data_IF_901741200032
#
_entry.id   IF_901741200032
#
_cell.length_a   1.000
_cell.length_b   1.000
_cell.length_c   1.000
_cell.angle_alpha   90.00
_cell.angle_beta   90.00
_cell.angle_gamma   90.00
#
_symmetry.space_group_name_H-M   'P 1'
#
loop_
_entity.id
_entity.type
_entity.pdbx_description
1 polymer ?
#
# COMPACT_ATOMS: atom_id res chain seq x y z
N UNK A 1 22.69 -15.98 72.16
CA UNK A 1 22.81 -16.62 70.98
C UNK A 1 21.76 -16.01 69.99
N UNK A 2 21.31 -15.10 69.08
CA UNK A 2 20.64 -14.82 68.46
C UNK A 2 20.66 -14.84 67.16
N UNK A 3 20.37 -16.04 66.47
CA UNK A 3 19.74 -15.95 65.21
C UNK A 3 19.28 -15.07 64.70
N UNK A 4 20.22 -14.69 63.83
CA UNK A 4 19.45 -13.37 62.59
C UNK A 4 18.64 -14.19 61.89
N UNK A 5 17.65 -13.94 61.11
CA UNK A 5 17.32 -14.98 60.45
C UNK A 5 17.23 -14.09 59.04
N UNK A 6 18.25 -15.03 58.08
CA UNK A 6 18.96 -14.54 56.97
C UNK A 6 17.88 -15.00 55.51
N UNK A 7 16.75 -15.83 56.25
CA UNK A 7 16.10 -16.47 55.34
C UNK A 7 15.33 -15.34 54.65
N UNK A 8 14.67 -14.10 55.27
CA UNK A 8 13.76 -13.55 54.25
C UNK A 8 14.29 -12.78 53.16
N UNK A 9 15.26 -12.55 53.24
CA UNK A 9 16.18 -11.65 52.02
C UNK A 9 16.08 -12.21 50.80
N UNK A 10 16.30 -13.52 51.04
CA UNK A 10 16.25 -14.52 49.69
C UNK A 10 15.06 -14.49 49.14
N UNK A 11 13.90 -14.98 49.48
CA UNK A 11 12.64 -14.60 48.79
C UNK A 11 11.95 -13.47 48.38
N UNK A 12 12.53 -12.19 48.79
CA UNK A 12 12.88 -10.61 48.15
C UNK A 12 13.12 -10.56 46.95
N UNK A 13 14.45 -11.44 47.09
CA UNK A 13 15.52 -11.40 45.03
C UNK A 13 15.08 -12.66 44.41
N UNK A 14 14.38 -13.49 45.14
CA UNK A 14 13.94 -14.14 43.88
C UNK A 14 12.59 -13.96 43.12
N UNK A 15 11.82 -12.81 43.95
CA UNK A 15 10.89 -12.20 43.71
C UNK A 15 10.84 -11.28 42.87
N UNK A 16 11.98 -10.49 43.06
CA UNK A 16 12.44 -9.50 42.05
C UNK A 16 12.94 -9.88 40.70
N UNK A 17 13.94 -11.01 40.90
CA UNK A 17 14.59 -11.58 39.91
C UNK A 17 13.08 -11.97 38.76
N UNK A 18 12.18 -13.13 39.49
CA UNK A 18 10.96 -13.14 38.25
C UNK A 18 10.54 -11.77 37.87
N UNK A 19 10.39 -10.85 38.10
CA UNK A 19 9.53 -9.55 37.95
C UNK A 19 10.46 -9.06 37.01
N UNK A 20 11.36 -9.20 37.08
CA UNK A 20 12.68 -8.93 35.60
C UNK A 20 12.63 -9.66 34.79
N UNK A 21 12.58 -10.57 34.80
CA UNK A 21 12.48 -11.83 33.97
C UNK A 21 11.25 -11.43 33.16
N UNK A 22 9.79 -10.90 33.67
CA UNK A 22 8.69 -10.61 32.84
C UNK A 22 9.23 -9.39 32.21
N UNK A 23 9.51 -8.97 32.79
CA UNK A 23 9.53 -7.54 32.16
C UNK A 23 10.52 -7.46 31.13
N UNK A 24 11.38 -8.21 30.99
CA UNK A 24 12.62 -8.35 29.62
C UNK A 24 11.46 -9.43 28.91
N UNK A 25 11.06 -9.95 29.07
CA UNK A 25 10.38 -10.73 28.14
C UNK A 25 9.19 -9.61 27.88
N UNK A 26 8.76 -8.91 28.45
CA UNK A 26 7.53 -8.18 28.06
C UNK A 26 8.00 -6.85 27.01
N UNK A 27 8.97 -6.43 27.10
CA UNK A 27 10.04 -5.44 26.34
C UNK A 27 10.51 -6.44 25.34
N UNK A 28 10.92 -7.46 24.80
CA UNK A 28 11.10 -8.17 23.61
C UNK A 28 10.01 -8.05 23.19
N UNK A 29 8.61 -8.59 23.63
CA UNK A 29 7.42 -8.68 22.74
C UNK A 29 7.05 -7.39 22.30
N UNK A 30 7.29 -5.58 23.16
CA UNK A 30 7.02 -4.67 22.55
C UNK A 30 7.62 -4.17 21.48
N UNK A 31 9.08 -4.66 21.64
CA UNK A 31 10.16 -4.53 20.18
C UNK A 31 9.88 -5.25 19.16
N UNK A 32 9.27 -6.34 19.48
CA UNK A 32 8.84 -7.29 17.81
C UNK A 32 7.55 -6.53 17.12
N UNK A 33 6.74 -6.25 18.29
CA UNK A 33 5.41 -5.81 17.72
C UNK A 33 5.63 -4.31 17.20
N UNK A 34 6.57 -3.43 17.80
CA UNK A 34 7.31 -2.20 17.05
C UNK A 34 7.44 -2.33 15.54
N UNK A 35 8.52 -3.23 15.13
CA UNK A 35 9.16 -3.96 14.58
C UNK A 35 8.09 -4.09 13.14
N UNK A 36 6.76 -5.39 13.48
CA UNK A 36 5.74 -5.65 12.58
C UNK A 36 5.07 -4.04 12.33
N UNK A 37 4.91 -3.10 13.13
CA UNK A 37 4.38 -2.53 13.07
C UNK A 37 4.73 -1.41 11.84
N UNK A 38 6.22 -1.42 11.75
CA UNK A 38 6.94 -0.14 11.13
C UNK A 38 6.82 -0.85 9.87
N UNK A 39 7.18 -2.02 9.81
CA UNK A 39 7.55 -2.86 8.37
C UNK A 39 5.78 -2.76 7.94
N UNK A 40 4.87 -2.95 8.52
CA UNK A 40 3.60 -3.24 8.15
C UNK A 40 2.95 -1.17 7.45
N UNK A 41 3.69 -0.48 8.41
CA UNK A 41 3.62 0.84 8.09
C UNK A 41 4.65 1.59 6.47
N UNK A 42 5.20 0.68 6.84
CA UNK A 42 6.26 0.81 4.95
C UNK A 42 5.60 0.33 3.90
N UNK A 43 4.56 -0.88 4.23
CA UNK A 43 4.13 -1.57 3.26
C UNK A 43 2.99 -0.53 2.81
N UNK A 44 2.31 -0.12 3.48
CA UNK A 44 1.10 0.56 3.60
C UNK A 44 1.59 2.14 2.84
N UNK A 45 2.92 2.53 3.60
CA UNK A 45 3.17 4.15 2.59
C UNK A 45 3.36 3.79 0.84
N UNK A 46 4.13 2.82 1.05
CA UNK A 46 4.55 2.09 -0.86
C UNK A 46 3.42 1.93 -1.10
N UNK A 47 2.65 1.62 -0.93
CA UNK A 47 0.90 1.61 -1.46
C UNK A 47 0.31 2.53 -1.72
N UNK A 48 0.29 3.27 -0.73
CA UNK A 48 0.11 4.97 -1.10
C UNK A 48 0.66 5.70 -1.96
N UNK A 49 1.96 5.62 -1.91
CA UNK A 49 2.59 6.34 -2.99
C UNK A 49 2.28 5.78 -4.12
N UNK A 50 1.93 4.66 -4.70
CA UNK A 50 1.41 3.87 -5.90
C UNK A 50 0.76 4.55 -6.46
N UNK A 51 -0.12 4.50 -5.47
CA UNK A 51 -1.43 5.04 -6.23
C UNK A 51 -1.80 6.53 -6.07
N UNK A 52 -1.14 7.01 -5.76
CA UNK A 52 -0.92 8.80 -5.75
C UNK A 52 -0.13 8.78 -7.30
N UNK A 53 0.74 8.21 -7.57
CA UNK A 53 1.76 8.23 -8.59
C UNK A 53 0.47 7.40 -9.91
N UNK A 54 0.18 6.69 -9.91
CA UNK A 54 -0.88 6.01 -10.97
C UNK A 54 -2.00 7.68 -10.97
N UNK A 55 -2.48 7.62 -9.84
CA UNK A 55 -3.32 9.10 -9.87
C UNK A 55 -3.05 10.45 -11.10
N UNK A 56 -1.94 10.79 -10.24
CA UNK A 56 -1.05 11.79 -10.96
C UNK A 56 -0.97 11.75 -12.04
N UNK A 57 0.04 10.51 -13.02
CA UNK A 57 -0.09 9.89 -14.39
C UNK A 57 -1.25 9.98 -15.24
N UNK A 58 -2.40 9.52 -14.78
CA UNK A 58 -3.99 9.73 -15.15
C UNK A 58 -3.97 11.10 -15.54
N UNK A 59 -4.34 12.09 -14.13
CA UNK A 59 -4.34 13.55 -14.35
C UNK A 59 -3.85 14.05 -15.32
N UNK A 60 -2.03 13.68 -15.74
CA UNK A 60 -0.98 14.43 -16.41
C UNK A 60 -1.84 14.03 -18.04
N UNK A 61 -2.41 12.53 -17.92
CA UNK A 61 -3.03 12.30 -19.49
C UNK A 61 -3.96 12.90 -19.57
N UNK A 62 -5.17 12.85 -18.63
CA UNK A 62 -6.49 13.74 -19.22
C UNK A 62 -5.73 15.37 -19.55
N UNK A 63 -5.11 16.04 -18.86
CA UNK A 63 -4.25 17.44 -19.30
C UNK A 63 -3.76 17.35 -20.47
N UNK A 64 -3.11 16.61 -20.82
CA UNK A 64 -2.27 16.84 -21.90
C UNK A 64 -3.65 15.86 -23.50
N UNK A 65 -4.58 15.11 -23.14
CA UNK A 65 -5.56 14.96 -24.34
C UNK A 65 -6.29 16.66 -24.49
N UNK A 66 -6.49 17.00 -23.00
CA UNK A 66 -7.38 18.50 -22.85
C UNK A 66 -6.75 19.06 -24.42
N UNK A 67 -5.00 19.90 -23.80
CA UNK A 67 -4.25 20.27 -24.12
C UNK A 67 -4.35 20.43 -25.91
N UNK A 68 -3.89 19.53 -26.26
CA UNK A 68 -3.85 18.82 -27.96
C UNK A 68 -5.16 18.60 -28.79
N UNK A 69 -6.13 18.79 -27.62
CA UNK A 69 -7.61 18.77 -28.26
C UNK A 69 -7.83 20.33 -28.45
N UNK A 70 -7.97 21.36 -27.43
CA UNK A 70 -7.82 22.30 -27.20
C UNK A 70 -6.86 23.23 -28.88
N UNK A 71 -5.57 22.83 -28.64
CA UNK A 71 -4.49 22.96 -29.92
C UNK A 71 -5.41 22.94 -31.43
N UNK A 72 -6.03 21.91 -31.25
CA UNK A 72 -6.89 21.66 -32.63
C UNK A 72 -7.80 22.32 -32.98
N UNK A 73 -8.89 23.09 -32.04
CA UNK A 73 -10.06 23.72 -32.19
C UNK A 73 -9.09 25.37 -32.35
N UNK A 74 -8.28 25.69 -32.06
CA UNK A 74 -7.59 26.68 -31.89
C UNK A 74 -7.27 27.08 -33.36
N UNK A 75 -6.49 26.08 -34.23
CA UNK A 75 -6.51 26.04 -35.42
C UNK A 75 -7.31 26.13 -36.41
N UNK A 76 -8.26 25.46 -36.12
CA UNK A 76 -9.47 25.51 -36.90
C UNK A 76 -10.34 26.68 -36.45
N UNK A 77 -10.01 27.64 -35.40
CA UNK A 77 -10.73 28.93 -35.56
C UNK A 77 -10.02 30.20 -36.07
N UNK A 78 -8.93 29.58 -36.29
CA UNK A 78 -7.67 30.30 -36.75
C UNK A 78 -7.76 30.16 -38.62
N UNK A 79 -8.56 29.52 -38.88
CA UNK A 79 -8.71 28.57 -40.14
C UNK A 79 -7.24 27.83 -40.85
N UNK A 80 -5.98 27.57 -39.68
CA UNK A 80 -5.41 27.00 -39.90
C UNK A 80 -4.87 25.38 -40.01
N UNK A 81 -6.75 24.69 -39.77
CA UNK A 81 -7.30 23.55 -39.73
C UNK A 81 -8.44 23.47 -40.27
N UNK A 82 -8.64 22.74 -41.32
CA UNK A 82 -10.26 22.42 -42.08
C UNK A 82 -10.90 21.37 -41.19
N UNK A 83 -12.49 21.78 -41.22
CA UNK A 83 -13.31 20.72 -40.49
C UNK A 83 -12.85 19.06 -40.48
N UNK A 84 -12.31 18.91 -41.59
CA UNK A 84 -11.95 17.51 -41.92
C UNK A 84 -10.36 16.80 -41.12
N UNK A 85 -9.78 17.86 -41.27
CA UNK A 85 -8.33 17.33 -40.75
C UNK A 85 -8.68 17.57 -39.40
N UNK A 86 -10.01 18.42 -38.72
CA UNK A 86 -10.33 18.38 -37.25
C UNK A 86 -10.72 17.66 -36.71
N UNK A 87 -12.02 16.76 -37.25
CA UNK A 87 -12.04 15.38 -37.10
C UNK A 87 -11.61 14.30 -37.15
N UNK A 88 -10.18 14.25 -38.12
CA UNK A 88 -9.14 13.11 -38.38
C UNK A 88 -8.37 13.10 -36.86
N UNK A 89 -7.96 14.30 -36.20
CA UNK A 89 -6.64 14.04 -35.33
C UNK A 89 -7.76 14.29 -34.25
N UNK A 90 -9.20 14.98 -34.36
CA UNK A 90 -10.24 14.16 -32.93
C UNK A 90 -10.05 12.65 -32.54
N UNK A 91 -10.99 12.23 -33.76
CA UNK A 91 -10.05 10.51 -34.18
C UNK A 91 -9.11 9.63 -33.42
N UNK A 92 -8.12 10.13 -33.90
CA UNK A 92 -6.61 10.19 -33.60
C UNK A 92 -6.52 9.73 -32.13
N UNK A 93 -6.87 11.11 -31.48
CA UNK A 93 -6.39 11.79 -30.34
C UNK A 93 -7.77 10.53 -29.13
N UNK A 94 -8.78 10.18 -29.86
CA UNK A 94 -9.79 9.43 -28.90
C UNK A 94 -9.36 7.75 -28.96
N UNK A 95 -9.05 7.60 -30.01
CA UNK A 95 -8.68 5.81 -30.66
C UNK A 95 -7.22 5.29 -29.70
N UNK A 96 -6.57 6.51 -29.39
CA UNK A 96 -4.66 6.15 -28.87
C UNK A 96 -5.38 6.36 -27.75
N UNK A 97 -6.22 6.97 -26.59
CA UNK A 97 -6.67 7.06 -25.73
C UNK A 97 -7.30 6.26 -24.88
N UNK A 98 -8.47 5.59 -25.80
CA UNK A 98 -9.48 4.43 -25.50
C UNK A 98 -8.30 3.18 -25.40
N UNK A 99 -7.22 3.34 -26.35
CA UNK A 99 -6.36 2.22 -26.53
C UNK A 99 -5.89 2.23 -25.29
N UNK A 100 -5.10 3.01 -24.79
CA UNK A 100 -4.36 3.59 -23.64
C UNK A 100 -5.32 3.25 -22.16
N UNK A 101 -6.56 3.57 -22.30
CA UNK A 101 -7.01 3.38 -21.44
C UNK A 101 -7.57 1.60 -21.06
N UNK A 102 -7.66 1.12 -22.28
CA UNK A 102 -8.71 0.04 -21.91
C UNK A 102 -7.38 -1.31 -22.06
N UNK A 103 -5.56 -0.66 -22.12
CA UNK A 103 -4.79 -1.63 -21.41
C UNK A 103 -4.81 -1.36 -20.38
N UNK A 104 -4.72 -0.26 -19.47
CA UNK A 104 -4.53 0.18 -18.00
C UNK A 104 -5.72 -0.53 -17.74
N UNK A 105 -7.18 -0.89 -17.76
CA UNK A 105 -7.77 -1.80 -17.51
C UNK A 105 -7.58 -2.92 -16.91
N UNK A 106 -7.23 -3.55 -18.48
CA UNK A 106 -6.87 -5.00 -18.36
C UNK A 106 -5.64 -5.56 -17.38
N UNK A 107 -4.29 -4.79 -17.41
CA UNK A 107 -3.26 -4.66 -16.59
C UNK A 107 -3.99 -4.51 -15.25
N UNK A 108 -4.83 -3.81 -14.62
CA UNK A 108 -5.43 -3.56 -13.45
C UNK A 108 -6.48 -4.56 -12.89
N UNK A 109 -6.98 -5.23 -13.88
CA UNK A 109 -7.82 -6.33 -13.89
C UNK A 109 -7.27 -7.47 -13.61
N UNK A 110 -5.92 -8.10 -14.19
CA UNK A 110 -5.44 -9.27 -14.38
C UNK A 110 -4.53 -9.10 -12.80
N UNK A 111 -4.37 -7.17 -11.98
CA UNK A 111 -3.85 -7.79 -10.57
C UNK A 111 -4.63 -7.88 -9.81
N UNK A 112 -5.68 -7.56 -10.03
CA UNK A 112 -6.80 -7.39 -9.15
C UNK A 112 -7.03 -9.02 -8.89
N UNK A 113 -7.63 -9.69 -9.63
CA UNK A 113 -7.33 -11.37 -9.67
C UNK A 113 -6.38 -11.70 -8.79
N UNK A 114 -5.03 -11.14 -9.41
CA UNK A 114 -3.18 -12.14 -8.37
C UNK A 114 -3.95 -11.60 -7.16
N UNK A 115 -3.92 -10.41 -6.56
CA UNK A 115 -3.48 -10.03 -5.02
C UNK A 115 -5.16 -10.65 -4.57
N UNK A 116 -6.50 -10.84 -4.88
CA UNK A 116 -7.61 -11.55 -4.38
C UNK A 116 -7.07 -12.81 -4.16
N UNK A 117 -6.52 -13.60 -4.95
CA UNK A 117 -5.80 -15.07 -5.01
C UNK A 117 -4.64 -15.08 -3.54
N UNK A 118 -4.11 -13.82 -4.04
CA UNK A 118 -3.22 -13.69 -2.44
C UNK A 118 -3.64 -13.56 -1.02
N UNK A 119 -5.13 -12.77 -1.48
CA UNK A 119 -5.51 -11.99 0.03
C UNK A 119 -6.34 -13.87 0.12
N UNK A 120 -6.72 -14.46 -0.51
CA UNK A 120 -7.78 -15.89 -0.09
C UNK A 120 -6.37 -16.87 0.50
N UNK A 121 -5.07 -17.00 -0.53
CA UNK A 121 -3.96 -17.52 0.31
C UNK A 121 -3.85 -17.22 2.08
N UNK A 122 -3.60 -16.16 2.00
CA UNK A 122 -3.18 -15.71 3.24
C UNK A 122 -3.84 -16.03 4.61
N UNK A 123 -5.54 -16.28 3.96
CA UNK A 123 -6.93 -16.00 4.54
C UNK A 123 -6.77 -17.40 5.65
N UNK A 124 -6.39 -18.51 4.41
CA UNK A 124 -6.07 -19.54 4.67
C UNK A 124 -5.09 -20.11 5.26
N UNK A 125 -3.36 -19.38 5.26
CA UNK A 125 -2.63 -19.60 5.94
C UNK A 125 -3.02 -18.92 7.39
N UNK A 126 -3.51 -17.99 7.84
CA UNK A 126 -3.71 -17.39 8.99
C UNK A 126 -5.03 -18.21 10.09
N UNK A 127 -5.78 -19.24 9.07
CA UNK A 127 -6.60 -20.14 10.11
C UNK A 127 -5.94 -21.41 10.24
N UNK A 128 -4.77 -21.30 11.12
CA UNK A 128 -4.48 -22.66 11.78
C UNK A 128 -5.07 -22.74 12.97
N UNK A 129 -5.73 -23.49 13.74
CA UNK A 129 -6.49 -23.23 14.87
C UNK A 129 -5.39 -23.60 15.89
N UNK A 130 -5.40 -23.08 16.72
CA UNK A 130 -4.81 -23.25 17.84
C UNK A 130 -5.42 -23.93 18.46
N UNK A 131 -4.77 -25.74 18.46
CA UNK A 131 -4.66 -27.13 18.78
C UNK A 131 -3.71 -26.75 20.00
N UNK A 132 -4.41 -26.37 21.15
CA UNK A 132 -3.80 -27.12 22.70
C UNK A 132 -4.38 -25.83 23.34
N UNK A 133 -5.40 -26.53 24.35
CA UNK A 133 -6.01 -26.26 25.67
C UNK A 133 -6.85 -27.00 25.95
#
# INVERSE_FOLDING_TARGET
MNGISSESSLGDEESIFRRFEQLLVSYEKLTLMAAEQEEHNSQMEATVLKLLKERWERDQRYASIFYRLLGCIEKALCNKMSRDELKEEYDKIIEKTLFSDQQAYENASVENVRLKKQLEKNNLEGEQPSSEA
#
